data_IF_807598512469
#
_entry.id   IF_807598512469
#
_cell.length_a   1.000
_cell.length_b   1.000
_cell.length_c   1.000
_cell.angle_alpha   90.00
_cell.angle_beta   90.00
_cell.angle_gamma   90.00
#
_symmetry.space_group_name_H-M   'P 1'
#
loop_
_entity.id
_entity.type
_entity.pdbx_description
1 polymer ?
#
# COMPACT_ATOMS: atom_id res chain seq x y z
N UNK A 1 11.48 -0.26 -21.57
CA UNK A 1 10.13 0.43 -20.32
C UNK A 1 10.36 1.79 -20.75
N UNK A 2 8.39 2.02 -21.45
CA UNK A 2 8.59 3.48 -21.71
C UNK A 2 8.66 4.30 -20.80
N UNK A 3 9.01 5.63 -20.96
CA UNK A 3 8.87 6.30 -19.85
C UNK A 3 7.76 6.80 -18.98
N UNK A 4 6.88 6.75 -19.53
CA UNK A 4 5.79 6.72 -19.12
C UNK A 4 4.97 5.75 -17.93
N UNK A 5 5.72 4.83 -18.57
CA UNK A 5 5.32 3.40 -17.89
C UNK A 5 6.34 3.57 -16.42
N UNK A 6 7.81 4.10 -16.40
CA UNK A 6 8.52 4.02 -15.38
C UNK A 6 8.03 4.96 -14.59
N UNK A 7 7.53 6.30 -15.03
CA UNK A 7 6.90 7.62 -14.03
C UNK A 7 5.41 6.97 -13.67
N UNK A 8 4.68 6.18 -13.87
CA UNK A 8 3.18 5.74 -13.84
C UNK A 8 3.69 4.68 -12.23
N UNK A 9 4.52 3.68 -12.79
CA UNK A 9 4.84 3.00 -11.51
C UNK A 9 5.46 3.26 -9.89
N UNK A 10 6.44 4.22 -10.67
CA UNK A 10 7.67 4.81 -9.55
C UNK A 10 6.96 5.97 -8.85
N UNK A 11 6.31 7.15 -9.15
CA UNK A 11 5.98 8.09 -8.82
C UNK A 11 4.70 8.15 -8.47
N UNK A 12 3.51 7.81 -9.97
CA UNK A 12 2.13 8.12 -10.10
C UNK A 12 1.60 7.30 -8.90
N UNK A 13 1.57 5.70 -9.27
CA UNK A 13 0.97 4.92 -8.61
C UNK A 13 0.88 4.79 -6.89
N UNK A 14 2.57 4.78 -6.58
CA UNK A 14 2.74 5.03 -5.13
C UNK A 14 1.92 6.03 -4.27
N UNK A 15 1.78 7.39 -5.14
CA UNK A 15 0.83 8.75 -4.63
C UNK A 15 -0.45 7.95 -4.21
N UNK A 16 -1.01 7.68 -5.39
CA UNK A 16 -2.61 7.02 -5.65
C UNK A 16 -2.38 6.01 -4.05
N UNK A 17 -1.30 4.84 -3.90
CA UNK A 17 -1.81 4.11 -3.00
C UNK A 17 -1.81 4.83 -1.19
N UNK A 18 -0.78 5.78 -1.62
CA UNK A 18 -0.96 6.46 -0.73
C UNK A 18 -1.97 7.88 -0.15
N UNK A 19 -2.21 8.36 -0.63
CA UNK A 19 -3.93 9.09 -0.71
C UNK A 19 -4.98 8.49 0.02
N UNK A 20 -4.83 6.65 -0.62
CA UNK A 20 -6.01 5.65 -0.41
C UNK A 20 -5.77 5.67 0.89
N UNK A 21 -4.55 4.62 1.40
CA UNK A 21 -3.72 4.32 2.59
C UNK A 21 -4.86 5.45 3.50
N UNK A 22 -4.43 7.15 3.79
CA UNK A 22 -4.67 7.95 4.39
C UNK A 22 -5.77 7.90 4.73
N UNK A 23 -7.10 7.77 3.48
CA UNK A 23 -7.96 7.95 3.74
C UNK A 23 -8.80 6.35 3.99
N UNK A 24 -8.14 5.63 3.36
CA UNK A 24 -8.87 4.02 4.16
C UNK A 24 -8.76 4.12 6.06
N UNK A 25 -7.37 4.68 6.48
CA UNK A 25 -6.88 4.46 7.87
C UNK A 25 -8.14 5.50 8.49
N UNK A 26 -8.51 6.49 7.93
CA UNK A 26 -9.42 7.88 8.45
C UNK A 26 -11.07 6.99 8.54
N UNK A 27 -11.22 6.21 7.07
CA UNK A 27 -12.52 5.43 7.40
C UNK A 27 -12.41 4.56 8.43
N UNK A 28 -11.47 3.59 8.42
CA UNK A 28 -11.34 2.15 9.48
C UNK A 28 -11.22 2.38 10.50
N UNK A 29 -10.93 3.96 11.39
CA UNK A 29 -10.86 4.24 12.65
C UNK A 29 -12.53 4.46 12.88
N UNK A 30 -13.04 5.31 11.94
CA UNK A 30 -14.30 5.86 12.46
C UNK A 30 -15.57 4.69 12.34
N UNK A 31 -15.29 3.56 11.13
CA UNK A 31 -16.42 2.77 10.99
C UNK A 31 -16.23 1.15 11.11
N UNK A 32 -14.78 1.00 10.98
CA UNK A 32 -14.27 -0.85 11.12
C UNK A 32 -12.94 -0.75 10.89
N UNK A 33 -12.33 -1.02 12.26
CA UNK A 33 -10.49 -0.77 12.76
C UNK A 33 -10.24 -2.73 12.39
N UNK A 34 -11.34 -3.49 11.56
CA UNK A 34 -10.25 -4.41 10.60
C UNK A 34 -10.06 -4.56 9.82
N UNK A 35 -9.91 -3.34 8.77
CA UNK A 35 -9.03 -3.37 7.84
C UNK A 35 -7.89 -1.82 7.94
N UNK A 36 -8.09 -1.77 9.83
CA UNK A 36 -6.99 -0.90 9.77
C UNK A 36 -5.67 -1.09 9.30
N UNK A 37 -5.05 -2.70 9.94
CA UNK A 37 -3.98 -3.08 9.93
C UNK A 37 -3.46 -2.64 8.05
N UNK A 38 -4.54 -3.35 7.15
CA UNK A 38 -4.04 -3.34 5.71
C UNK A 38 -3.93 -1.68 4.99
N UNK A 39 -4.63 -1.28 6.01
CA UNK A 39 -4.41 0.61 5.55
C UNK A 39 -3.22 1.03 5.65
N UNK A 40 -2.57 0.30 7.33
CA UNK A 40 -1.23 0.99 7.77
C UNK A 40 0.03 0.38 6.83
N UNK A 41 -0.09 -0.75 6.34
CA UNK A 41 0.91 -1.29 5.59
C UNK A 41 0.71 -0.67 4.08
N UNK A 42 -0.03 0.08 3.39
CA UNK A 42 -0.29 0.49 2.62
C UNK A 42 0.71 1.87 2.75
N UNK A 43 0.36 2.25 4.18
CA UNK A 43 1.24 3.81 4.37
C UNK A 43 2.65 3.84 4.56
N UNK A 44 2.77 2.78 4.90
CA UNK A 44 4.29 2.08 5.62
C UNK A 44 5.05 1.68 4.40
N UNK A 45 4.39 1.12 3.22
CA UNK A 45 4.80 0.56 2.33
C UNK A 45 5.27 1.96 1.20
N UNK A 46 3.96 2.47 1.18
CA UNK A 46 4.35 3.69 -0.27
C UNK A 46 5.34 4.70 0.52
N UNK A 47 5.38 4.65 1.95
CA UNK A 47 6.66 5.70 3.19
C UNK A 47 7.72 5.59 2.56
N UNK A 48 8.16 3.94 2.50
CA UNK A 48 9.56 3.18 2.24
C UNK A 48 9.93 3.29 1.26
N UNK A 49 8.93 3.37 0.31
CA UNK A 49 8.93 3.51 -1.46
C UNK A 49 9.47 4.59 -1.87
N UNK A 50 9.10 5.66 -0.92
CA UNK A 50 9.45 7.18 -1.24
C UNK A 50 10.76 7.81 -0.44
N UNK A 51 10.99 6.61 0.34
CA UNK A 51 12.28 6.77 0.81
C UNK A 51 13.75 6.06 0.64
N UNK A 52 13.75 5.21 0.17
CA UNK A 52 14.26 4.12 -0.88
C UNK A 52 14.52 5.41 -2.15
N UNK A 53 13.53 5.43 -3.07
CA UNK A 53 13.93 6.51 -4.30
C UNK A 53 14.84 7.83 -3.51
N UNK A 54 13.83 8.55 -2.95
CA UNK A 54 14.12 10.17 -2.66
C UNK A 54 15.92 10.10 -1.77
N UNK A 55 15.28 9.28 -0.92
CA UNK A 55 16.80 9.44 0.28
C UNK A 55 17.86 8.63 0.39
N UNK A 56 18.01 7.55 -0.17
CA UNK A 56 18.92 6.73 0.07
C UNK A 56 19.46 6.34 -1.45
N UNK A 57 18.79 6.87 -2.89
CA UNK A 57 18.94 6.75 -3.86
C UNK A 57 20.02 5.41 -4.41
N UNK A 58 20.47 5.71 -5.62
CA UNK A 58 21.62 4.92 -6.34
C UNK A 58 20.49 3.43 -6.27
N UNK A 59 21.16 2.63 -6.44
CA UNK A 59 20.75 1.04 -6.91
C UNK A 59 20.09 0.30 -5.40
N UNK A 60 21.08 0.97 -4.55
CA UNK A 60 20.06 0.37 -2.59
C UNK A 60 18.64 1.27 -2.32
N UNK A 61 18.78 2.42 -2.97
CA UNK A 61 17.69 3.04 -2.92
C UNK A 61 16.18 2.62 -3.83
N UNK A 62 16.63 1.79 -5.58
CA UNK A 62 15.66 1.32 -6.08
C UNK A 62 15.83 -0.21 -5.23
N UNK A 63 16.30 -1.03 -4.96
CA UNK A 63 16.31 -2.35 -3.73
C UNK A 63 15.53 -2.06 -2.82
N UNK A 64 15.64 -1.32 -2.40
CA UNK A 64 14.47 -1.04 -1.13
C UNK A 64 13.21 -0.62 -1.34
N UNK A 65 13.15 0.26 -2.63
CA UNK A 65 11.69 0.74 -3.02
C UNK A 65 11.31 -0.64 -3.37
N UNK A 66 11.61 -0.86 -3.97
CA UNK A 66 10.85 -2.40 -5.03
C UNK A 66 10.76 -3.49 -3.98
N UNK A 67 11.34 -3.58 -2.89
CA UNK A 67 11.50 -5.08 -2.41
C UNK A 67 10.71 -4.74 -1.20
N UNK A 68 11.41 -3.56 -0.20
CA UNK A 68 10.36 -3.11 0.79
C UNK A 68 9.10 -2.65 1.08
N UNK A 69 9.51 -1.49 -0.41
CA UNK A 69 7.99 -0.56 -0.46
C UNK A 69 7.39 -1.16 -1.07
N UNK A 70 7.32 -1.35 -2.20
CA UNK A 70 6.73 -2.18 -2.81
C UNK A 70 5.86 -3.79 -2.57
N UNK A 71 6.97 -4.42 -1.98
CA UNK A 71 6.67 -5.93 -1.16
C UNK A 71 5.58 -5.52 -0.23
N UNK A 72 5.56 -4.63 0.96
CA UNK A 72 4.39 -3.98 1.91
C UNK A 72 3.63 -3.50 1.28
N UNK A 73 3.23 -2.92 0.06
CA UNK A 73 2.13 -2.06 -0.64
C UNK A 73 0.95 -3.35 -0.82
N UNK A 74 2.23 -4.44 -1.29
CA UNK A 74 1.21 -5.69 -2.15
C UNK A 74 0.35 -6.45 -0.85
N UNK A 75 1.50 -6.85 0.26
CA UNK A 75 0.94 -7.15 1.70
C UNK A 75 0.00 -6.75 1.79
N UNK A 76 0.08 -5.25 2.33
CA UNK A 76 -1.21 -4.23 2.33
C UNK A 76 -2.63 -4.15 1.60
N UNK A 77 -2.23 -4.51 0.23
CA UNK A 77 -3.92 -4.62 -0.87
C UNK A 77 -3.82 -6.02 -0.36
N UNK A 78 -3.03 -6.70 -0.20
CA UNK A 78 -3.68 -8.48 -0.03
C UNK A 78 -4.38 -8.46 1.39
N UNK A 79 -4.11 -8.11 2.69
CA UNK A 79 -4.27 -7.95 3.64
C UNK A 79 -6.09 -7.73 3.64
N UNK A 80 -6.06 -6.32 3.22
CA UNK A 80 -7.48 -5.80 2.60
C UNK A 80 -8.13 -6.57 2.19
N UNK A 81 -7.56 -7.21 1.34
CA UNK A 81 -8.45 -8.17 0.06
C UNK A 81 -9.23 -9.54 0.67
N UNK A 82 -8.59 -10.19 1.73
CA UNK A 82 -8.47 -10.93 2.38
C UNK A 82 -8.98 -10.93 3.54
N UNK A 83 -9.43 -9.65 4.34
CA UNK A 83 -10.40 -9.08 5.36
C UNK A 83 -11.77 -8.62 4.45
N UNK A 84 -11.63 -8.15 3.50
CA UNK A 84 -13.03 -8.40 2.66
C UNK A 84 -13.67 -9.31 2.54
N UNK A 85 -13.20 -10.58 1.75
CA UNK A 85 -13.54 -11.70 1.55
C UNK A 85 -14.19 -12.11 2.83
N UNK A 86 -13.22 -11.94 3.64
CA UNK A 86 -13.92 -12.86 5.16
C UNK A 86 -15.12 -12.25 5.94
N UNK A 87 -15.21 -10.80 5.96
CA UNK A 87 -16.14 -9.88 6.58
C UNK A 87 -17.05 -10.55 5.30
N UNK A 88 -17.34 -10.60 3.88
CA UNK A 88 -18.58 -10.90 3.39
C UNK A 88 -19.13 -12.67 3.44
N UNK A 89 -18.24 -13.77 3.67
CA UNK A 89 -18.43 -14.95 4.00
C UNK A 89 -19.36 -15.07 5.35
N UNK A 90 -18.58 -14.38 6.68
CA UNK A 90 -18.90 -14.05 8.16
C UNK A 90 -20.46 -13.69 7.80
N UNK A 91 -20.86 -12.72 6.93
CA UNK A 91 -21.89 -11.92 6.73
C UNK A 91 -23.29 -13.02 6.19
N UNK A 92 -22.64 -14.12 5.19
CA UNK A 92 -23.62 -15.20 4.86
C UNK A 92 -23.83 -16.04 5.58
N UNK A 93 -22.93 -16.67 6.59
CA UNK A 93 -23.09 -17.53 7.24
C UNK A 93 -24.02 -17.43 8.87
N UNK A 94 -24.63 -16.08 8.93
CA UNK A 94 -25.11 -15.31 10.06
C UNK A 94 -26.81 -15.26 9.09
#
# INVERSE_FOLDING_TARGET
MSVHLFNFLFYIFPTIIFVIALIGIGWSVRKSKRYLIGYILLLLGAGTHYYGLLIVRAWDGMAISLFLGGGSILLGLLVLFITLIYTKLAAKLV
#
